data_IF_467471183438
#
_entry.id   IF_467471183438
#
_cell.length_a   1.000
_cell.length_b   1.000
_cell.length_c   1.000
_cell.angle_alpha   90.00
_cell.angle_beta   90.00
_cell.angle_gamma   90.00
#
_symmetry.space_group_name_H-M   'P 1'
#
loop_
_entity.id
_entity.type
_entity.pdbx_description
1 polymer ?
#
# COMPACT_ATOMS: atom_id res chain seq x y z
N UNK A 1 -3.30 -5.16 8.77
CA UNK A 1 -3.50 -3.84 9.38
C UNK A 1 -1.92 -3.04 9.98
N UNK A 2 -2.33 -1.96 9.60
CA UNK A 2 -1.32 -1.06 9.91
C UNK A 2 -1.24 -0.24 10.74
N UNK A 3 -0.49 0.42 11.39
CA UNK A 3 -0.17 1.43 12.54
C UNK A 3 1.16 2.71 11.82
N UNK A 4 0.31 4.25 12.02
CA UNK A 4 0.73 5.05 11.28
C UNK A 4 2.03 5.39 12.26
N UNK A 5 3.32 5.23 12.53
CA UNK A 5 4.42 5.47 12.76
C UNK A 5 4.59 7.30 12.52
N UNK A 6 4.75 7.93 11.69
CA UNK A 6 4.67 9.34 11.07
C UNK A 6 3.98 9.92 10.44
N UNK A 7 3.35 11.02 10.26
CA UNK A 7 2.17 11.80 10.02
C UNK A 7 1.75 12.83 10.62
N UNK A 8 0.16 13.32 10.37
CA UNK A 8 -0.68 13.70 10.73
C UNK A 8 -0.90 13.50 12.32
N UNK A 9 -1.01 14.55 13.47
CA UNK A 9 -1.37 13.76 15.27
C UNK A 9 -2.53 12.88 15.07
N UNK A 10 -3.54 13.20 14.14
CA UNK A 10 -4.97 12.47 14.66
C UNK A 10 -4.88 10.64 13.89
N UNK A 11 -3.98 10.59 13.09
CA UNK A 11 -3.63 9.03 12.89
C UNK A 11 -2.73 8.27 13.31
N UNK A 12 -1.96 9.13 14.08
CA UNK A 12 -0.73 8.27 14.55
C UNK A 12 -1.35 7.50 15.98
N UNK A 13 -0.40 6.42 15.98
CA UNK A 13 -1.05 5.35 17.21
C UNK A 13 -2.62 4.67 16.87
N UNK A 14 -3.25 5.06 15.66
CA UNK A 14 -4.15 4.11 15.17
C UNK A 14 -3.80 2.86 14.45
N UNK A 15 -4.10 1.57 14.74
CA UNK A 15 -4.65 0.70 14.00
C UNK A 15 -5.53 0.49 12.72
N UNK A 16 -5.16 1.02 11.36
CA UNK A 16 -6.83 1.23 10.04
C UNK A 16 -6.07 0.29 9.37
N UNK A 17 -6.72 -0.34 8.46
CA UNK A 17 -6.94 -1.64 7.09
C UNK A 17 -5.93 -0.53 6.61
N UNK A 18 -5.03 -1.29 5.63
CA UNK A 18 -4.45 -0.40 4.45
C UNK A 18 -3.80 -1.62 3.39
N UNK A 19 -3.80 -1.54 2.58
CA UNK A 19 -3.12 -2.31 1.22
C UNK A 19 -1.81 -2.09 1.08
N UNK A 20 -1.27 -3.15 0.28
CA UNK A 20 0.35 -3.56 0.14
C UNK A 20 0.26 -2.81 -1.54
N UNK A 21 0.79 -1.84 -1.88
CA UNK A 21 0.27 -1.78 -3.76
C UNK A 21 1.87 -1.65 -4.69
N UNK A 22 2.95 -1.43 -3.10
CA UNK A 22 4.34 -1.52 -4.39
C UNK A 22 5.14 -2.78 -3.25
N UNK A 23 6.26 -3.55 -3.59
CA UNK A 23 6.87 -4.54 -2.95
C UNK A 23 8.26 -4.27 -3.45
N UNK A 24 9.44 -4.34 -3.01
CA UNK A 24 10.63 -4.37 -3.02
C UNK A 24 11.10 -6.20 -3.24
N UNK A 25 10.49 -6.49 -2.99
CA UNK A 25 10.62 -8.26 -2.84
C UNK A 25 10.00 -8.91 -4.08
N UNK A 26 11.17 -9.23 -5.46
CA UNK A 26 10.52 -9.85 -6.81
C UNK A 26 9.66 -10.90 -6.15
N UNK A 27 8.50 -10.96 -7.27
CA UNK A 27 7.04 -12.14 -6.99
C UNK A 27 7.00 -12.57 -8.49
N UNK A 28 6.75 -13.75 -8.60
CA UNK A 28 6.69 -14.41 -10.11
C UNK A 28 4.69 -14.27 -10.19
N UNK A 29 4.21 -13.68 -11.46
CA UNK A 29 3.45 -13.48 -12.12
C UNK A 29 2.87 -14.89 -13.08
N UNK A 30 1.54 -14.64 -13.21
CA UNK A 30 0.72 -15.77 -13.63
C UNK A 30 1.79 -16.20 -15.62
N UNK A 31 1.87 -15.41 -15.95
CA UNK A 31 3.00 -15.66 -17.24
C UNK A 31 4.26 -15.76 -17.22
N UNK A 32 4.43 -15.78 -15.60
CA UNK A 32 6.33 -16.24 -15.38
C UNK A 32 7.04 -15.47 -15.46
N UNK A 33 6.46 -14.25 -15.52
CA UNK A 33 7.41 -12.56 -15.43
C UNK A 33 7.51 -12.14 -13.93
N UNK A 34 9.19 -12.14 -13.76
CA UNK A 34 9.11 -11.73 -12.10
C UNK A 34 9.03 -9.86 -11.92
N UNK A 35 8.33 -9.19 -11.34
CA UNK A 35 8.11 -7.91 -10.91
C UNK A 35 8.43 -7.75 -10.07
N UNK A 36 9.07 -6.30 -9.81
CA UNK A 36 9.52 -5.94 -8.03
C UNK A 36 9.47 -4.53 -8.39
N UNK A 37 9.68 -3.68 -7.40
CA UNK A 37 9.16 -2.05 -7.42
C UNK A 37 10.35 -1.53 -6.33
N UNK A 38 11.01 -0.39 -6.67
CA UNK A 38 12.22 0.31 -6.04
C UNK A 38 11.87 0.50 -4.82
N UNK A 39 10.54 0.79 -4.33
CA UNK A 39 9.88 1.15 -2.61
C UNK A 39 9.13 0.51 -2.33
N UNK A 40 8.71 0.05 -1.06
CA UNK A 40 7.83 -0.54 -0.11
C UNK A 40 6.36 0.56 -0.05
N UNK A 41 5.59 0.26 -0.49
CA UNK A 41 4.01 1.65 -0.29
C UNK A 41 3.35 0.66 0.02
N UNK A 42 2.17 1.50 1.00
CA UNK A 42 0.56 1.23 1.05
C UNK A 42 -0.48 2.32 0.96
N UNK A 43 -1.26 2.13 0.87
CA UNK A 43 -2.26 2.57 1.06
C UNK A 43 -3.44 2.38 1.63
N UNK A 44 -3.82 3.44 2.33
CA UNK A 44 -4.99 3.25 4.02
C UNK A 44 -5.88 3.50 3.22
N UNK A 45 -6.94 2.43 3.75
CA UNK A 45 -8.70 2.60 3.55
C UNK A 45 -9.26 2.24 4.64
N UNK A 46 -10.50 2.94 4.45
CA UNK A 46 -11.55 2.30 5.05
C UNK A 46 -12.13 0.90 5.16
N UNK A 47 -12.64 0.81 6.61
CA UNK A 47 -13.34 -0.76 6.57
C UNK A 47 -14.24 -1.12 5.16
N UNK A 48 -14.75 -0.13 4.95
CA UNK A 48 -15.72 -0.40 3.63
C UNK A 48 -14.75 -0.95 2.07
N UNK A 49 -13.36 -0.67 2.51
CA UNK A 49 -13.01 -1.10 1.11
C UNK A 49 -12.28 0.06 0.61
N UNK A 50 -12.95 1.07 0.73
CA UNK A 50 -13.12 2.43 0.14
C UNK A 50 -11.50 3.12 0.63
N UNK A 51 -10.72 3.82 -0.35
CA UNK A 51 -9.44 4.45 -0.01
C UNK A 51 -9.72 5.85 0.53
N UNK A 52 -9.10 6.05 1.78
CA UNK A 52 -8.77 7.35 2.65
C UNK A 52 -7.91 8.70 1.75
N UNK A 53 -7.86 8.67 0.03
CA UNK A 53 -7.19 9.35 -0.11
C UNK A 53 -7.51 9.54 -1.99
N UNK A 54 -7.51 10.62 -2.08
CA UNK A 54 -8.37 11.26 -4.16
C UNK A 54 -7.12 10.94 -4.63
N UNK A 55 -5.73 10.89 -4.57
CA UNK A 55 -4.83 10.22 -5.61
C UNK A 55 -3.79 9.55 -4.85
N UNK A 56 -3.52 8.09 -5.89
CA UNK A 56 -1.90 7.84 -5.36
C UNK A 56 -0.82 8.16 -6.16
N UNK A 57 0.70 8.53 -5.42
CA UNK A 57 1.53 8.92 -6.46
C UNK A 57 2.34 7.66 -6.46
N UNK A 58 3.05 7.51 -8.15
CA UNK A 58 3.26 6.87 -8.97
C UNK A 58 2.58 5.34 -9.27
N UNK A 59 3.51 4.45 -9.87
CA UNK A 59 3.14 3.19 -10.72
C UNK A 59 2.63 1.88 -9.36
N UNK A 60 1.61 1.73 -9.58
CA UNK A 60 0.95 0.76 -9.30
C UNK A 60 1.21 -0.89 -9.85
N UNK A 61 1.06 -2.42 -8.69
CA UNK A 61 1.25 -3.29 -9.14
C UNK A 61 -0.26 -3.73 -9.87
N UNK A 62 -0.16 -3.98 -11.07
CA UNK A 62 -1.58 -4.58 -11.72
C UNK A 62 -1.05 -6.13 -11.22
N UNK A 63 -1.53 -6.42 -10.06
CA UNK A 63 -1.60 -7.82 -9.75
C UNK A 63 -3.05 -8.53 -9.64
#
# INVERSE_FOLDING_TARGET
MASVKKGKPDLRKKVIPAIIVRQCKPWRRKDGVFMYFEDNAGVIMNPKGEMKGFAMIGPIGKE
#
